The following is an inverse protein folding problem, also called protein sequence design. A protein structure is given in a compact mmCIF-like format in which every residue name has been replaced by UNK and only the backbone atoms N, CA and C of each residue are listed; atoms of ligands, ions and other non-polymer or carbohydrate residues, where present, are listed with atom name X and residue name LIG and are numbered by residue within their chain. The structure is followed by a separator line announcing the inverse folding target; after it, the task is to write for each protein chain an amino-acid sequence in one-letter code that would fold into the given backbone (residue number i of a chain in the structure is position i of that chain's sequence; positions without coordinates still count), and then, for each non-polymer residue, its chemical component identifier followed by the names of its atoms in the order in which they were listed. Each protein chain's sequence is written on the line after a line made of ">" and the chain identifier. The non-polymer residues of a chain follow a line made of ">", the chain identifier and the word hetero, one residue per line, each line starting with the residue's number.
data_IF_373278287525
#
_entry.id   IF_373278287525
#
_cell.length_a   1.000
_cell.length_b   1.000
_cell.length_c   1.000
_cell.angle_alpha   90.00
_cell.angle_beta   90.00
_cell.angle_gamma   90.00
#
_symmetry.space_group_name_H-M   'P 1'
#
loop_
_entity.id
_entity.type
_entity.pdbx_description
1 polymer ?
#
# COMPACT_ATOMS: atom_id res chain seq x y z
N UNK A 1 0.36 28.13 -1.84
CA UNK A 1 0.22 27.40 -3.36
C UNK A 1 -0.37 26.32 -2.72
N UNK A 2 -1.84 25.61 -2.35
CA UNK A 2 -1.69 24.44 -2.13
C UNK A 2 -2.62 23.61 -3.06
N UNK A 3 -1.94 22.24 -3.04
CA UNK A 3 -2.54 21.58 -3.79
C UNK A 3 -2.20 20.77 -5.00
N UNK A 4 -0.85 20.04 -5.52
CA UNK A 4 -0.83 18.78 -6.35
C UNK A 4 -1.02 17.46 -5.94
N UNK A 5 -1.57 17.50 -4.49
CA UNK A 5 -1.77 15.71 -4.16
C UNK A 5 -3.03 15.49 -4.24
N UNK A 6 -3.93 16.79 -4.19
CA UNK A 6 -5.72 16.12 -3.96
C UNK A 6 -6.06 15.73 -5.45
N UNK A 7 -5.63 15.30 -6.82
CA UNK A 7 -5.68 15.09 -7.68
C UNK A 7 -6.68 13.50 -7.64
N UNK A 8 -5.97 12.77 -7.23
CA UNK A 8 -6.01 11.60 -7.47
C UNK A 8 -7.41 11.08 -6.13
N UNK A 9 -8.39 11.80 -6.02
CA UNK A 9 -9.49 11.55 -5.37
C UNK A 9 -10.55 11.39 -6.03
N UNK A 10 -10.44 10.37 -6.80
CA UNK A 10 -11.82 9.41 -7.13
C UNK A 10 -12.91 9.77 -8.29
N UNK A 11 -11.82 10.51 -9.31
CA UNK A 11 -12.12 10.58 -10.77
C UNK A 11 -12.48 9.36 -11.47
N UNK A 12 -13.38 9.55 -12.17
CA UNK A 12 -13.97 7.71 -12.85
C UNK A 12 -13.17 8.78 -14.45
N UNK A 13 -12.02 8.04 -14.51
CA UNK A 13 -11.54 8.56 -15.91
C UNK A 13 -12.46 8.43 -17.05
N UNK A 14 -11.88 9.07 -18.44
CA UNK A 14 -12.67 9.36 -19.29
C UNK A 14 -12.11 8.43 -20.43
N UNK A 15 -13.36 7.79 -21.42
CA UNK A 15 -12.14 7.30 -22.23
C UNK A 15 -12.10 7.61 -23.68
N UNK A 16 -11.47 7.69 -24.59
CA UNK A 16 -11.30 7.76 -25.85
C UNK A 16 -12.69 8.61 -26.20
N UNK A 17 -13.55 8.27 -26.34
CA UNK A 17 -14.84 8.61 -26.70
C UNK A 17 -15.34 10.07 -25.75
N UNK A 18 -14.52 10.18 -25.00
CA UNK A 18 -15.02 11.61 -24.18
C UNK A 18 -15.95 10.87 -23.14
N UNK A 19 -16.53 10.00 -23.07
CA UNK A 19 -17.78 9.31 -22.03
C UNK A 19 -17.37 8.76 -20.97
N UNK A 20 -17.24 9.02 -19.74
CA UNK A 20 -17.10 8.36 -18.34
C UNK A 20 -17.56 6.91 -18.80
N UNK A 21 -15.73 6.30 -17.88
CA UNK A 21 -15.57 4.76 -18.18
C UNK A 21 -16.07 4.30 -17.72
N UNK A 22 -16.69 2.64 -17.23
CA UNK A 22 -17.56 1.90 -16.18
C UNK A 22 -16.31 1.12 -15.59
N UNK A 23 -16.50 1.13 -14.16
CA UNK A 23 -15.21 -0.14 -13.88
C UNK A 23 -16.16 -1.32 -13.83
N UNK A 24 -14.97 -2.43 -13.91
CA UNK A 24 -15.35 -3.57 -14.51
C UNK A 24 -14.44 -4.01 -13.37
N UNK A 25 -14.69 -5.73 -13.04
CA UNK A 25 -13.82 -6.64 -12.57
C UNK A 25 -13.56 -7.58 -13.17
N UNK A 26 -12.10 -7.63 -13.73
CA UNK A 26 -11.74 -9.03 -14.74
C UNK A 26 -11.67 -10.21 -14.02
N UNK A 27 -12.17 -11.65 -15.16
CA UNK A 27 -12.53 -12.41 -15.19
C UNK A 27 -11.42 -13.08 -15.24
N UNK A 28 -10.11 -12.94 -15.93
CA UNK A 28 -9.07 -13.48 -16.73
C UNK A 28 -8.60 -14.25 -15.81
N UNK A 29 -7.93 -15.72 -15.80
CA UNK A 29 -7.07 -16.37 -14.93
C UNK A 29 -6.18 -15.47 -14.58
N UNK A 30 -5.48 -14.66 -15.10
CA UNK A 30 -4.04 -13.85 -14.97
C UNK A 30 -4.09 -12.98 -13.88
N UNK A 31 -5.31 -12.46 -14.22
CA UNK A 31 -6.07 -10.88 -13.13
C UNK A 31 -6.97 -11.31 -12.25
N UNK A 32 -7.29 -12.64 -11.62
CA UNK A 32 -8.96 -12.54 -11.14
C UNK A 32 -9.05 -11.68 -9.81
N UNK A 33 -10.54 -11.17 -10.15
CA UNK A 33 -10.71 -10.13 -9.70
C UNK A 33 -10.16 -9.07 -9.37
N UNK A 34 -9.34 -7.95 -9.68
CA UNK A 34 -8.76 -7.22 -10.14
C UNK A 34 -9.78 -6.39 -10.86
N UNK A 35 -9.94 -5.10 -10.65
CA UNK A 35 -10.91 -4.05 -11.08
C UNK A 35 -10.06 -2.93 -12.00
N UNK A 36 -10.76 -2.58 -13.34
CA UNK A 36 -10.16 -1.95 -14.36
C UNK A 36 -11.55 -1.12 -14.83
N UNK A 37 -10.88 0.27 -15.15
CA UNK A 37 -11.71 0.93 -15.82
C UNK A 37 -11.97 0.85 -17.42
N UNK A 38 -13.08 0.42 -18.31
CA UNK A 38 -13.07 0.62 -19.75
C UNK A 38 -14.52 1.06 -20.47
N UNK A 39 -14.30 1.37 -21.93
CA UNK A 39 -15.52 2.06 -22.30
C UNK A 39 -16.96 1.20 -22.14
N UNK A 40 -17.57 2.11 -21.93
CA UNK A 40 -19.23 1.39 -21.66
C UNK A 40 -19.88 1.33 -22.94
N UNK A 41 -18.93 1.46 -24.10
CA UNK A 41 -19.51 1.34 -25.82
C UNK A 41 -19.18 0.28 -25.99
N UNK A 42 -17.61 -0.49 -25.40
CA UNK A 42 -17.12 -1.54 -25.79
C UNK A 42 -17.79 -2.99 -26.48
N UNK A 43 -19.40 -3.33 -26.10
CA UNK A 43 -19.83 -3.96 -26.64
C UNK A 43 -20.85 -3.58 -27.47
N UNK A 44 -21.29 -2.59 -27.96
CA UNK A 44 -22.34 -1.68 -29.25
C UNK A 44 -21.54 -2.06 -30.63
N UNK A 45 -22.25 -2.60 -30.80
CA UNK A 45 -21.91 -2.57 -32.93
C UNK A 45 -21.93 -1.37 -33.24
N UNK A 46 -20.95 -0.55 -33.16
CA UNK A 46 -20.36 0.73 -33.82
C UNK A 46 -19.01 0.50 -34.67
N UNK A 47 -19.07 1.25 -35.60
CA UNK A 47 -17.77 1.37 -36.31
C UNK A 47 -16.72 1.73 -36.13
N UNK A 48 -16.97 1.93 -33.95
CA UNK A 48 -15.44 2.64 -33.75
C UNK A 48 -15.63 2.30 -32.02
N UNK A 49 -15.22 0.73 -32.06
CA UNK A 49 -14.68 -0.44 -30.74
C UNK A 49 -13.54 0.95 -30.31
N UNK A 50 -14.10 1.36 -28.79
CA UNK A 50 -13.13 2.08 -28.03
C UNK A 50 -12.49 1.16 -26.92
N UNK A 51 -10.83 0.83 -27.00
CA UNK A 51 -10.15 -0.38 -26.86
C UNK A 51 -9.66 0.57 -25.23
N UNK A 52 -10.42 1.44 -25.12
CA UNK A 52 -9.95 2.65 -23.24
C UNK A 52 -10.11 1.54 -22.04
N UNK A 53 -8.69 1.54 -21.34
CA UNK A 53 -8.34 -0.06 -20.40
C UNK A 53 -7.35 1.03 -19.64
N UNK A 54 -7.94 0.86 -17.97
CA UNK A 54 -7.47 1.22 -17.30
C UNK A 54 -7.16 0.61 -15.90
N UNK A 55 -5.87 0.35 -14.98
CA UNK A 55 -6.50 -0.83 -13.75
C UNK A 55 -6.89 0.32 -12.63
N UNK A 56 -7.91 -0.04 -11.94
CA UNK A 56 -7.91 0.42 -10.68
C UNK A 56 -7.08 0.24 -9.55
N UNK A 57 -6.45 1.11 -8.93
CA UNK A 57 -5.18 0.38 -8.22
C UNK A 57 -5.79 0.80 -7.20
N UNK A 58 -5.45 0.70 -6.13
CA UNK A 58 -6.36 0.83 -4.80
C UNK A 58 -5.56 2.47 -4.10
N UNK A 59 -6.71 3.12 -3.79
CA UNK A 59 -6.28 4.34 -2.91
C UNK A 59 -4.56 4.78 -2.47
N UNK A 60 -4.61 5.75 -3.49
CA UNK A 60 -2.58 5.72 -2.39
C UNK A 60 -2.49 5.59 -0.91
N UNK A 61 -3.24 6.17 -0.48
CA UNK A 61 -4.04 6.42 1.24
C UNK A 61 -3.58 4.82 1.86
N UNK A 62 -4.38 4.08 1.10
CA UNK A 62 -4.76 2.78 1.41
C UNK A 62 -3.97 2.12 1.60
N UNK A 63 -3.15 1.60 0.12
CA UNK A 63 -1.44 1.21 0.29
C UNK A 63 -0.43 1.78 1.19
N UNK A 64 -0.44 2.82 1.43
CA UNK A 64 0.32 3.55 2.33
C UNK A 64 0.44 3.41 3.68
N UNK A 65 -0.89 3.40 4.44
CA UNK A 65 -1.61 2.95 6.09
C UNK A 65 -1.11 1.35 5.68
N UNK A 66 -1.29 0.18 4.51
CA UNK A 66 -0.50 -1.24 4.60
C UNK A 66 1.26 -0.95 4.89
N UNK A 67 1.55 -0.11 4.01
CA UNK A 67 3.12 -0.06 4.46
C UNK A 67 3.66 0.19 5.52
N UNK A 68 3.12 1.50 6.37
CA UNK A 68 3.07 1.67 7.33
C UNK A 68 2.73 0.95 8.34
N UNK A 69 2.07 0.28 8.42
CA UNK A 69 1.61 -0.86 9.65
C UNK A 69 2.63 -1.89 9.22
N UNK A 70 2.85 -2.26 8.84
CA UNK A 70 3.97 -2.92 8.26
C UNK A 70 5.53 -2.84 8.88
N UNK A 71 5.94 -0.95 8.60
CA UNK A 71 7.12 -0.52 9.24
C UNK A 71 7.23 -0.57 10.44
N UNK A 72 5.80 -0.24 11.48
CA UNK A 72 5.66 0.02 12.69
C UNK A 72 5.88 -1.62 13.18
N UNK A 73 5.17 -2.87 12.64
CA UNK A 73 5.53 -3.59 13.33
C UNK A 73 6.91 -4.28 13.11
N UNK A 74 7.63 -3.94 12.36
CA UNK A 74 9.52 -4.14 11.96
C UNK A 74 9.76 -3.63 13.38
N UNK A 75 9.54 -2.26 13.24
CA UNK A 75 10.26 -1.09 14.60
C UNK A 75 9.85 -1.65 15.77
N UNK A 76 8.78 -2.05 16.17
CA UNK A 76 8.36 -2.91 17.42
C UNK A 76 9.14 -4.04 17.88
N UNK A 77 9.23 -4.99 16.59
CA UNK A 77 10.02 -6.50 16.95
C UNK A 77 11.34 -6.38 16.89
N UNK A 78 12.14 -5.58 16.26
CA UNK A 78 13.58 -5.17 16.23
C UNK A 78 13.69 -4.20 17.76
N UNK A 79 12.80 -3.37 18.24
CA UNK A 79 12.65 -2.35 19.23
C UNK A 79 12.63 -3.94 20.76
N UNK A 80 12.21 -5.12 20.63
CA UNK A 80 11.87 -6.33 21.44
C UNK A 80 13.28 -6.81 21.78
N UNK A 81 14.11 -7.04 20.51
CA UNK A 81 15.25 -7.86 20.49
C UNK A 81 16.35 -6.86 21.08
N UNK A 82 16.33 -5.26 20.87
CA UNK A 82 17.55 -4.44 21.29
C UNK A 82 17.07 -3.93 22.89
N UNK A 83 15.77 -4.18 23.50
CA UNK A 83 15.63 -4.23 24.53
C UNK A 83 16.19 -5.42 25.34
N UNK A 84 16.09 -6.61 25.04
CA UNK A 84 16.67 -7.54 25.37
C UNK A 84 17.76 -7.75 25.66
N UNK A 85 18.40 -7.58 24.60
CA UNK A 85 19.99 -7.35 24.71
C UNK A 85 20.65 -5.54 25.83
N UNK A 86 19.83 -5.17 25.68
CA UNK A 86 20.25 -3.98 26.22
C UNK A 86 19.91 -4.62 28.09
N UNK A 87 18.87 -5.32 28.43
CA UNK A 87 18.73 -6.17 29.75
C UNK A 87 20.16 -7.10 30.02
N UNK A 88 20.32 -7.50 29.31
CA UNK A 88 21.35 -9.13 29.44
C UNK A 88 22.66 -8.36 29.23
N UNK A 89 23.23 -7.23 28.97
CA UNK A 89 23.99 -6.07 28.92
C UNK A 89 24.40 -5.28 30.46
N UNK A 90 23.25 -4.70 30.91
CA UNK A 90 22.75 -4.25 31.78
C UNK A 90 22.93 -5.39 33.18
N UNK A 91 22.69 -6.85 33.31
CA UNK A 91 22.75 -7.87 34.03
C UNK A 91 24.58 -7.94 34.14
N UNK A 92 24.99 -8.14 33.24
CA UNK A 92 26.72 -8.52 32.94
C UNK A 92 27.37 -7.60 33.76
N UNK A 93 26.82 -6.17 33.56
CA UNK A 93 27.83 -4.70 33.72
C UNK A 93 27.34 -4.90 35.25
N UNK A 94 26.11 -5.01 36.10
CA UNK A 94 25.76 -5.33 37.40
C UNK A 94 26.77 -6.06 38.06
N UNK A 95 26.47 -7.60 37.38
CA UNK A 95 27.39 -8.38 38.13
C UNK A 95 29.09 -8.60 38.33
N UNK A 96 29.90 -7.60 37.15
CA UNK A 96 31.10 -6.93 37.66
C UNK A 96 31.52 -5.68 38.33
N UNK A 97 29.99 -5.07 39.01
CA UNK A 97 30.03 -4.44 39.54
C UNK A 97 30.28 -4.62 40.65
N UNK A 98 29.16 -5.95 41.18
CA UNK A 98 29.48 -6.18 42.87
C UNK A 98 30.60 -7.04 42.98
N UNK A 99 30.78 -7.60 41.61
CA UNK A 99 32.11 -8.40 42.29
C UNK A 99 33.45 -7.50 42.55
N UNK A 100 33.43 -6.29 41.67
CA UNK A 100 34.43 -4.82 42.51
C UNK A 100 33.83 -4.23 43.69
N UNK A 101 32.49 -4.41 44.43
CA UNK A 101 32.43 -4.13 45.79
C UNK A 101 32.74 -5.24 46.52
N UNK A 102 32.81 -6.73 46.65
CA UNK A 102 32.81 -7.55 47.35
C UNK A 102 34.61 -8.25 47.69
N UNK A 103 35.49 -7.47 46.60
CA UNK A 103 36.72 -7.58 46.91
C UNK A 103 37.75 -6.28 47.77
#
# INVERSE_FOLDING_TARGET
>A
MSSSLVTSINTRPKCHCGTDSVCRTSRSEENPGRRFWGCGNYDRDSCKVCHFFEWVDPDVLVGANVVLQRLERKIDDQSKEIKLFKKFVLFLVCVELIKLLLY
#
